data_IF_773747480384
#
_entry.id   IF_773747480384
#
_cell.length_a   1.000
_cell.length_b   1.000
_cell.length_c   1.000
_cell.angle_alpha   90.00
_cell.angle_beta   90.00
_cell.angle_gamma   90.00
#
_symmetry.space_group_name_H-M   'P 1'
#
loop_
_entity.id
_entity.type
_entity.pdbx_description
1 polymer ?
#
# COMPACT_ATOMS: atom_id res chain seq x y z
N UNK A 1 -11.93 -12.95 24.07
CA UNK A 1 -11.75 -11.94 23.23
C UNK A 1 -10.73 -12.71 22.11
N UNK A 2 -9.68 -13.30 22.25
CA UNK A 2 -8.64 -13.82 21.53
C UNK A 2 -9.46 -14.67 20.72
N UNK A 3 -9.84 -16.00 21.53
CA UNK A 3 -10.79 -17.10 21.14
C UNK A 3 -11.65 -16.64 20.14
N UNK A 4 -12.38 -15.45 19.61
CA UNK A 4 -13.25 -15.46 18.70
C UNK A 4 -12.53 -14.97 17.44
N UNK A 5 -10.94 -14.76 17.43
CA UNK A 5 -10.51 -13.32 16.68
C UNK A 5 -9.34 -14.85 16.15
N UNK A 6 -9.33 -15.94 16.60
CA UNK A 6 -8.35 -17.25 15.96
C UNK A 6 -9.15 -18.51 15.80
N UNK A 7 -8.95 -18.88 14.66
CA UNK A 7 -9.39 -19.90 14.71
C UNK A 7 -8.28 -20.97 13.16
N UNK A 8 -8.11 -22.22 13.54
CA UNK A 8 -7.35 -23.15 12.23
C UNK A 8 -6.70 -21.96 11.56
N UNK A 9 -6.79 -21.65 10.67
CA UNK A 9 -6.66 -20.61 9.14
C UNK A 9 -5.35 -19.76 9.32
N UNK A 10 -5.80 -19.05 10.67
CA UNK A 10 -4.73 -17.95 10.96
C UNK A 10 -3.79 -18.49 12.42
N UNK A 11 -4.08 -19.71 13.26
CA UNK A 11 -3.68 -19.83 14.17
C UNK A 11 -1.62 -19.88 13.96
N UNK A 12 -1.49 -20.29 13.18
CA UNK A 12 -0.11 -20.35 12.84
C UNK A 12 0.56 -19.63 12.49
N UNK A 13 -0.10 -18.21 12.05
CA UNK A 13 0.55 -16.54 11.68
C UNK A 13 0.51 -16.34 13.31
N UNK A 14 -0.99 -16.40 14.20
CA UNK A 14 -0.17 -15.92 15.49
C UNK A 14 0.64 -16.81 16.80
N UNK A 15 0.67 -18.05 15.91
CA UNK A 15 1.84 -18.78 16.85
C UNK A 15 3.13 -18.16 16.48
N UNK A 16 3.45 -17.66 15.35
CA UNK A 16 5.06 -16.46 15.12
C UNK A 16 4.66 -15.39 15.71
N UNK A 17 3.57 -14.88 15.74
CA UNK A 17 4.10 -13.35 16.30
C UNK A 17 3.98 -13.15 17.57
N UNK A 18 3.70 -14.60 18.45
CA UNK A 18 3.74 -14.47 19.85
C UNK A 18 4.49 -14.91 20.15
N UNK A 19 5.85 -15.71 19.40
CA UNK A 19 7.25 -16.11 19.87
C UNK A 19 8.04 -15.36 19.89
N UNK A 20 7.66 -13.97 18.63
CA UNK A 20 9.17 -12.69 18.57
C UNK A 20 8.49 -11.58 19.76
N UNK A 21 6.99 -11.26 19.66
CA UNK A 21 6.72 -9.93 19.87
C UNK A 21 5.72 -10.78 21.34
N UNK A 22 5.97 -9.15 22.44
CA UNK A 22 5.27 -8.90 23.57
C UNK A 22 4.01 -8.04 22.42
N UNK A 23 2.02 -9.18 22.81
CA UNK A 23 1.58 -8.83 21.73
C UNK A 23 0.55 -8.25 22.99
N UNK A 24 -0.13 -7.13 23.20
CA UNK A 24 -1.28 -5.83 23.50
C UNK A 24 -1.98 -6.05 22.87
N UNK A 25 -3.41 -5.61 23.21
CA UNK A 25 -4.87 -5.45 22.88
C UNK A 25 -5.47 -4.28 23.63
N UNK A 26 -5.79 -2.96 22.74
CA UNK A 26 -6.50 -1.70 23.16
C UNK A 26 -7.70 -1.93 22.22
N UNK A 27 -8.70 -1.12 23.16
CA UNK A 27 -10.27 -0.90 22.04
C UNK A 27 -9.92 0.00 21.21
N UNK A 28 -10.15 -0.13 19.70
CA UNK A 28 -10.18 0.94 18.88
C UNK A 28 -11.32 1.89 19.06
N UNK A 29 -10.45 3.39 18.97
CA UNK A 29 -11.08 4.14 19.27
C UNK A 29 -12.06 5.00 18.13
N UNK A 30 -11.69 4.36 16.61
CA UNK A 30 -12.83 4.75 15.30
C UNK A 30 -13.61 3.75 14.90
N UNK A 31 -13.70 2.84 15.59
CA UNK A 31 -13.89 1.11 14.95
C UNK A 31 -13.49 0.43 14.58
N UNK A 32 -12.20 0.46 13.50
CA UNK A 32 -11.48 -0.12 12.62
C UNK A 32 -10.46 -0.71 13.69
N UNK A 33 -10.28 -1.71 12.92
CA UNK A 33 -9.36 -2.63 13.01
C UNK A 33 -7.68 -1.83 12.58
N UNK A 34 -6.27 -2.01 13.77
CA UNK A 34 -5.44 -1.65 13.45
C UNK A 34 -4.00 -2.28 14.04
N UNK A 35 -2.70 -1.70 13.74
CA UNK A 35 -1.77 -2.32 14.35
C UNK A 35 -0.39 -1.53 14.57
N UNK A 36 0.26 -0.96 15.63
CA UNK A 36 0.99 -0.82 16.55
C UNK A 36 2.17 -1.78 16.40
N UNK A 37 3.36 -1.59 15.96
CA UNK A 37 4.53 -2.40 16.05
C UNK A 37 5.64 -1.40 16.40
N UNK A 38 6.40 -1.65 17.27
CA UNK A 38 7.10 -0.89 17.66
C UNK A 38 8.52 -1.65 18.95
N UNK A 39 9.65 -2.08 18.22
CA UNK A 39 10.64 -2.47 18.78
C UNK A 39 10.18 -4.27 18.48
N UNK A 40 9.80 -4.56 20.16
CA UNK A 40 9.26 -6.36 20.68
C UNK A 40 7.91 -6.27 20.98
N UNK A 41 7.27 -5.28 20.81
CA UNK A 41 6.23 -4.99 21.22
C UNK A 41 4.53 -5.01 20.44
N UNK A 42 4.33 -5.26 20.00
CA UNK A 42 2.60 -5.44 19.02
C UNK A 42 1.60 -4.86 19.94
N UNK A 43 0.61 -3.90 19.50
CA UNK A 43 -0.17 -3.24 19.72
C UNK A 43 -1.44 -3.29 18.87
N UNK A 44 -2.21 -4.88 19.35
CA UNK A 44 -3.84 -4.36 18.17
C UNK A 44 -4.86 -3.76 18.76
N UNK A 45 -5.38 -2.74 17.85
CA UNK A 45 -6.71 -2.09 18.18
C UNK A 45 -7.96 -3.10 17.71
N UNK A 46 -8.66 -3.27 18.50
CA UNK A 46 -9.94 -4.05 18.11
C UNK A 46 -11.07 -3.06 18.56
N UNK A 47 -11.95 -3.66 17.23
CA UNK A 47 -13.81 -3.29 17.58
C UNK A 47 -14.24 -4.37 18.37
N UNK A 48 -14.13 -3.94 19.80
CA UNK A 48 -14.89 -4.97 20.76
C UNK A 48 -16.14 -5.09 20.60
N UNK A 49 -16.96 -4.37 19.79
CA UNK A 49 -18.06 -4.09 19.13
C UNK A 49 -18.90 -4.85 18.15
N UNK A 50 -17.71 -5.42 17.35
CA UNK A 50 -18.03 -6.18 15.88
C UNK A 50 -16.47 -6.70 16.00
N UNK A 51 -16.55 -8.40 16.66
CA UNK A 51 -15.63 -9.11 16.53
C UNK A 51 -15.42 -9.74 15.34
N UNK A 52 -14.31 -9.51 14.55
CA UNK A 52 -14.09 -9.84 13.43
C UNK A 52 -12.28 -10.78 12.53
N UNK A 53 -12.68 -11.95 12.71
CA UNK A 53 -11.44 -12.47 12.06
C UNK A 53 -10.60 -12.13 11.35
N UNK A 54 -11.90 -11.88 10.26
CA UNK A 54 -11.21 -11.64 8.78
C UNK A 54 -10.20 -10.21 9.15
N UNK A 55 -10.64 -9.22 10.09
CA UNK A 55 -10.11 -7.73 9.69
C UNK A 55 -8.68 -8.05 11.16
N UNK A 56 -8.81 -9.09 11.80
CA UNK A 56 -7.55 -9.09 12.94
C UNK A 56 -6.84 -9.63 12.32
N UNK A 57 -7.15 -10.66 11.20
CA UNK A 57 -5.71 -11.20 10.35
C UNK A 57 -5.27 -10.60 9.19
N UNK A 58 -5.76 -9.56 8.76
CA UNK A 58 -5.37 -8.27 7.99
C UNK A 58 -4.47 -7.74 8.94
N UNK A 59 -5.02 -7.43 10.23
CA UNK A 59 -3.64 -6.81 11.11
C UNK A 59 -2.69 -7.65 11.36
N UNK A 60 -2.81 -8.68 11.41
CA UNK A 60 -1.44 -9.90 11.93
C UNK A 60 -0.69 -10.09 10.71
N UNK A 61 -1.28 -9.69 9.69
CA UNK A 61 -0.37 -10.34 8.17
C UNK A 61 0.51 -8.59 7.79
N UNK A 62 -0.11 -7.70 8.55
CA UNK A 62 1.23 -6.31 8.81
C UNK A 62 2.14 -6.60 9.82
N UNK A 63 1.76 -7.39 10.83
CA UNK A 63 2.97 -7.52 11.69
C UNK A 63 3.90 -8.85 10.87
N UNK A 64 2.95 -9.71 10.53
CA UNK A 64 3.69 -11.10 9.46
C UNK A 64 5.06 -9.89 8.61
N UNK A 65 4.54 -9.07 7.56
CA UNK A 65 5.58 -8.26 7.12
C UNK A 65 6.68 -8.27 8.21
N UNK A 66 6.56 -7.18 9.33
CA UNK A 66 7.70 -7.07 9.59
C UNK A 66 8.08 -7.99 10.28
N UNK A 67 7.81 -9.25 11.06
CA UNK A 67 8.27 -10.34 11.41
C UNK A 67 9.52 -10.90 10.21
N UNK A 68 9.25 -10.56 8.42
CA UNK A 68 10.12 -10.77 7.58
C UNK A 68 10.96 -9.82 7.03
N UNK A 69 11.28 -8.67 8.43
CA UNK A 69 12.02 -7.72 7.98
C UNK A 69 11.60 -6.88 6.70
N UNK A 70 10.33 -6.91 6.03
CA UNK A 70 10.18 -5.71 5.00
C UNK A 70 9.64 -4.99 5.58
N UNK A 71 10.14 -3.78 5.02
CA UNK A 71 9.87 -2.15 5.33
C UNK A 71 9.29 -1.27 4.31
N UNK A 72 8.94 -1.97 3.50
CA UNK A 72 8.24 -1.39 2.08
C UNK A 72 8.15 0.37 2.62
N UNK A 73 7.04 0.70 3.40
CA UNK A 73 6.26 1.57 3.98
C UNK A 73 7.77 3.01 4.22
N UNK A 74 8.00 1.71 5.19
CA UNK A 74 9.17 3.04 5.47
C UNK A 74 10.46 3.25 4.93
N UNK A 75 10.50 2.25 3.77
CA UNK A 75 11.60 2.23 3.21
C UNK A 75 11.18 3.51 1.61
N UNK A 76 10.10 3.45 1.70
CA UNK A 76 9.52 4.60 0.34
C UNK A 76 9.30 5.86 1.03
N UNK A 77 9.34 6.07 2.52
CA UNK A 77 9.50 7.70 3.26
C UNK A 77 10.71 8.14 3.19
N UNK A 78 11.41 7.28 4.05
CA UNK A 78 13.12 7.71 3.81
C UNK A 78 13.14 7.81 2.61
N UNK A 79 13.13 7.13 1.62
CA UNK A 79 13.61 7.38 0.56
C UNK A 79 13.30 8.58 -0.33
N UNK A 80 11.87 9.10 0.11
CA UNK A 80 11.28 9.78 -0.72
C UNK A 80 12.02 11.31 0.39
N UNK A 81 11.79 11.29 1.50
CA UNK A 81 12.08 12.69 2.43
C UNK A 81 13.20 12.62 2.38
N UNK A 82 14.44 12.06 1.91
CA UNK A 82 15.51 12.22 1.76
C UNK A 82 15.87 12.90 0.68
N UNK A 83 14.96 13.06 -0.15
CA UNK A 83 14.94 14.35 -1.78
C UNK A 83 14.40 15.37 -1.33
N UNK A 84 14.95 16.35 -1.40
CA UNK A 84 13.79 18.04 -0.99
C UNK A 84 12.87 18.09 -2.23
N UNK A 85 13.71 17.79 -3.41
CA UNK A 85 12.43 17.56 -4.73
C UNK A 85 11.30 16.70 -4.61
N UNK A 86 11.63 15.50 -4.52
CA UNK A 86 10.64 14.50 -4.25
C UNK A 86 9.27 14.47 -3.11
N UNK A 87 10.40 14.90 -1.49
CA UNK A 87 9.39 15.39 -0.36
C UNK A 87 8.43 17.03 -0.64
N UNK A 88 8.56 17.68 -1.88
CA UNK A 88 7.62 18.73 -1.98
C UNK A 88 6.53 18.35 -3.41
N UNK A 89 6.62 17.26 -3.73
CA UNK A 89 5.96 16.59 -5.25
C UNK A 89 5.01 15.31 -4.44
N UNK A 90 5.15 14.72 -3.63
CA UNK A 90 4.34 13.46 -2.93
C UNK A 90 3.89 13.92 -1.27
N UNK A 91 3.00 14.01 -1.02
CA UNK A 91 2.51 14.50 0.46
C UNK A 91 2.73 13.51 1.22
N UNK A 92 2.87 13.62 2.86
CA UNK A 92 2.58 12.57 3.86
C UNK A 92 1.87 11.31 3.18
N UNK A 93 0.29 11.70 3.48
CA UNK A 93 -0.94 11.00 3.25
C UNK A 93 -0.70 10.31 1.88
N UNK A 94 0.15 10.97 0.90
CA UNK A 94 0.45 9.60 -0.23
C UNK A 94 1.32 8.76 -0.03
N UNK A 95 2.15 9.00 0.48
CA UNK A 95 3.43 8.26 0.73
C UNK A 95 2.26 7.33 1.85
N UNK A 96 2.12 7.75 3.17
CA UNK A 96 1.45 6.21 3.67
C UNK A 96 0.13 5.38 3.32
N UNK A 97 -0.31 6.26 2.13
CA UNK A 97 -1.58 5.15 1.30
C UNK A 97 -0.65 4.39 0.18
N UNK A 98 0.50 5.30 -0.11
CA UNK A 98 1.26 4.18 -1.06
C UNK A 98 1.69 2.84 -0.19
N UNK A 99 2.26 3.17 1.03
CA UNK A 99 3.28 2.24 1.90
C UNK A 99 2.05 1.34 2.09
N UNK A 100 0.70 1.65 2.86
CA UNK A 100 0.10 0.69 2.89
C UNK A 100 -0.39 -0.12 1.56
N UNK A 101 -0.78 0.25 0.59
CA UNK A 101 -1.37 -0.08 -1.20
C UNK A 101 -0.01 -1.74 -1.31
N UNK A 102 1.09 -1.25 -0.44
CA UNK A 102 2.33 -2.03 -1.11
C UNK A 102 2.45 -3.02 -0.15
N UNK A 103 2.04 -2.78 1.38
CA UNK A 103 1.83 -4.08 1.87
C UNK A 103 1.06 -4.81 1.24
N UNK A 104 -0.67 -4.30 1.07
CA UNK A 104 -1.79 -5.27 0.85
C UNK A 104 -1.86 -6.16 -0.58
N UNK A 105 -0.66 -5.14 -1.57
CA UNK A 105 -0.61 -6.44 -2.86
C UNK A 105 0.42 -7.66 -1.94
N UNK A 106 1.21 -7.82 -1.12
CA UNK A 106 1.74 -8.89 -0.22
C UNK A 106 0.84 -9.57 0.23
N UNK A 107 -0.01 -8.50 1.21
CA UNK A 107 -0.72 -9.52 2.30
C UNK A 107 -1.27 -10.18 1.66
N UNK A 108 -2.30 -9.83 0.28
CA UNK A 108 -3.24 -10.37 -0.26
C UNK A 108 -3.21 -12.00 -0.91
N UNK A 109 -2.42 -12.66 -1.33
CA UNK A 109 -1.86 -13.59 -1.54
C UNK A 109 -2.33 -14.64 -0.38
N UNK A 110 -1.60 -13.66 1.06
CA UNK A 110 -1.52 -15.08 2.23
C UNK A 110 -2.90 -15.03 2.41
N UNK A 111 -3.48 -13.90 2.56
CA UNK A 111 -5.03 -13.86 3.43
C UNK A 111 -6.07 -14.91 2.32
N UNK A 112 -5.73 -14.81 1.37
CA UNK A 112 -7.06 -16.05 0.38
C UNK A 112 -6.31 -17.43 0.38
N UNK A 113 -5.04 -17.65 0.80
CA UNK A 113 -4.33 -19.25 0.57
C UNK A 113 -4.58 -19.29 2.18
N UNK A 114 -4.60 -18.76 3.02
CA UNK A 114 -5.45 -18.79 4.67
C UNK A 114 -6.87 -19.13 4.48
N UNK A 115 -7.24 -18.50 2.87
CA UNK A 115 -9.16 -19.31 3.13
C UNK A 115 -10.11 -17.88 3.71
N UNK A 116 -9.71 -16.83 3.52
CA UNK A 116 -10.72 -15.58 4.19
C UNK A 116 -11.13 -14.90 3.08
N UNK A 117 -12.39 -14.53 3.59
CA UNK A 117 -12.94 -13.94 2.27
C UNK A 117 -12.39 -12.50 1.66
N UNK A 118 -11.77 -12.29 0.82
CA UNK A 118 -11.33 -11.48 -0.40
C UNK A 118 -12.42 -10.19 -0.06
N UNK A 119 -13.61 -9.83 0.09
CA UNK A 119 -14.87 -8.97 0.06
C UNK A 119 -14.30 -8.05 1.53
N UNK A 120 -13.81 -9.12 2.72
CA UNK A 120 -13.34 -8.33 4.09
C UNK A 120 -12.05 -7.88 4.20
N UNK A 121 -11.20 -7.90 2.91
CA UNK A 121 -9.84 -7.62 2.69
C UNK A 121 -9.17 -6.11 3.39
N UNK A 122 -10.17 -5.63 2.95
CA UNK A 122 -10.13 -3.67 3.31
C UNK A 122 -11.60 -3.26 3.04
N UNK A 123 -11.58 -2.31 3.98
CA UNK A 123 -12.91 -2.08 4.23
C UNK A 123 -14.00 -1.06 2.85
N UNK A 124 -13.10 -0.72 2.34
CA UNK A 124 -13.90 -0.04 0.70
C UNK A 124 -13.94 -0.88 -0.42
N UNK A 125 -13.91 -2.23 -0.18
CA UNK A 125 -13.78 -3.07 -1.22
C UNK A 125 -14.97 -2.99 -2.17
N UNK A 126 -15.66 -3.12 -2.08
CA UNK A 126 -17.14 -2.19 -2.91
C UNK A 126 -16.90 -0.96 -3.50
N UNK A 127 -15.98 -0.07 -3.13
CA UNK A 127 -15.81 1.48 -3.84
C UNK A 127 -15.01 1.11 -4.91
N UNK A 128 -15.54 1.68 -5.96
CA UNK A 128 -14.74 2.39 -7.59
C UNK A 128 -13.47 3.00 -7.32
N UNK A 129 -12.49 2.22 -7.15
CA UNK A 129 -11.07 3.76 -7.15
C UNK A 129 -11.14 4.83 -7.92
N UNK A 130 -12.10 4.78 -9.40
CA UNK A 130 -11.68 6.03 -10.03
C UNK A 130 -12.83 6.56 -10.67
N UNK A 131 -13.15 7.32 -10.36
CA UNK A 131 -14.78 8.42 -10.82
C UNK A 131 -14.43 8.43 -11.99
N UNK A 132 -15.37 9.29 -12.93
CA UNK A 132 -15.54 9.63 -13.94
C UNK A 132 -15.07 11.09 -13.96
N UNK A 133 -16.01 11.95 -12.56
CA UNK A 133 -15.31 13.18 -12.12
C UNK A 133 -13.63 12.95 -11.88
N UNK A 134 -13.51 12.15 -10.93
CA UNK A 134 -12.32 12.05 -10.75
C UNK A 134 -11.12 12.32 -11.84
N UNK A 135 -11.41 11.83 -12.57
CA UNK A 135 -10.61 11.64 -13.96
C UNK A 135 -10.83 12.72 -14.97
N UNK A 136 -11.94 13.40 -15.13
CA UNK A 136 -12.48 14.85 -15.76
C UNK A 136 -11.24 15.55 -14.87
N UNK A 137 -11.69 15.81 -13.22
CA UNK A 137 -10.57 17.22 -12.89
C UNK A 137 -9.00 16.45 -13.18
N UNK A 138 -8.59 15.47 -13.16
CA UNK A 138 -7.21 15.46 -13.23
C UNK A 138 -6.73 15.65 -14.48
N UNK A 139 -7.60 15.60 -15.68
CA UNK A 139 -7.10 16.01 -17.44
C UNK A 139 -6.94 17.39 -17.09
N UNK A 140 -8.14 18.41 -16.88
CA UNK A 140 -8.22 19.40 -16.60
C UNK A 140 -7.09 20.02 -16.01
N UNK A 141 -6.82 19.68 -14.85
CA UNK A 141 -6.16 20.47 -14.02
C UNK A 141 -4.68 19.65 -13.57
N UNK A 142 -4.44 18.59 -14.32
CA UNK A 142 -2.83 18.03 -14.24
C UNK A 142 -2.04 18.89 -15.14
N UNK A 143 -1.84 19.53 -16.17
CA UNK A 143 -1.07 20.08 -16.66
C UNK A 143 -2.24 22.05 -17.54
N UNK A 144 -1.28 22.89 -17.04
CA UNK A 144 -2.10 24.70 -17.11
C UNK A 144 -0.62 24.70 -18.19
N UNK A 145 -0.76 24.91 -19.87
CA UNK A 145 0.34 25.18 -20.35
C UNK A 145 1.75 24.18 -20.34
N UNK A 146 2.78 24.73 -19.90
CA UNK A 146 3.68 23.94 -19.89
C UNK A 146 3.89 23.53 -18.51
N UNK A 147 3.26 23.94 -17.14
CA UNK A 147 3.31 23.76 -16.16
C UNK A 147 2.71 22.65 -15.47
N UNK A 148 2.99 21.84 -14.63
CA UNK A 148 3.05 20.32 -14.02
C UNK A 148 2.00 21.23 -12.46
N UNK A 149 0.95 20.86 -12.42
CA UNK A 149 0.47 21.04 -11.07
C UNK A 149 0.85 19.76 -10.18
N UNK A 150 1.72 19.93 -8.78
CA UNK A 150 1.93 19.15 -8.23
C UNK A 150 1.01 18.70 -7.38
N UNK A 151 -0.08 19.46 -6.69
CA UNK A 151 -1.56 18.69 -6.00
C UNK A 151 -2.37 17.43 -6.96
N UNK A 152 -2.53 17.70 -8.59
CA UNK A 152 -2.93 16.96 -9.21
C UNK A 152 -2.03 15.76 -9.72
N UNK A 153 -0.84 15.64 -9.52
CA UNK A 153 0.44 15.07 -9.59
C UNK A 153 0.47 13.39 -8.36
N UNK A 154 -0.23 14.64 -6.92
CA UNK A 154 0.04 13.71 -5.47
C UNK A 154 -1.84 12.82 -5.70
N UNK A 155 -2.55 13.54 -6.37
CA UNK A 155 -4.24 12.83 -6.73
C UNK A 155 -3.67 12.22 -7.89
N UNK A 156 -3.06 11.97 -9.09
CA UNK A 156 -2.75 11.20 -9.93
C UNK A 156 -2.20 9.70 -9.32
N UNK A 157 -0.82 10.43 -8.78
CA UNK A 157 -0.15 8.76 -8.27
C UNK A 157 -1.20 8.15 -6.92
N UNK A 158 -2.01 8.87 -6.33
CA UNK A 158 -2.87 7.96 -5.60
C UNK A 158 -3.46 7.01 -6.09
N UNK A 159 -4.89 7.85 -7.57
CA UNK A 159 -5.71 6.79 -8.16
C UNK A 159 -4.71 5.80 -8.65
N UNK A 160 -3.63 5.71 -9.01
CA UNK A 160 -2.77 4.42 -10.01
C UNK A 160 -2.56 3.58 -8.47
N UNK A 161 -1.62 4.08 -7.61
CA UNK A 161 -1.82 2.84 -6.18
C UNK A 161 -3.17 2.22 -5.95
N UNK A 162 -4.23 3.32 -5.97
CA UNK A 162 -5.67 2.68 -5.72
C UNK A 162 -6.22 1.67 -6.63
N UNK A 163 -5.85 1.93 -7.74
CA UNK A 163 -6.51 0.75 -8.60
C UNK A 163 -5.34 -0.28 -8.46
N UNK A 164 -3.97 0.14 -8.47
CA UNK A 164 -2.84 -1.47 -8.77
C UNK A 164 -3.00 -2.13 -7.64
N UNK A 165 -3.29 -1.56 -6.38
CA UNK A 165 -3.99 -2.22 -5.34
C UNK A 165 -5.12 -3.21 -4.73
N UNK A 166 -5.89 -3.10 -5.31
CA UNK A 166 -7.55 -2.43 -5.68
C UNK A 166 -7.33 -4.52 -5.44
N UNK A 167 -8.32 -5.12 -4.40
CA UNK A 167 -8.42 -6.44 -4.40
C UNK A 167 -9.73 -7.10 -4.95
N UNK A 168 -10.16 -5.77 -5.58
CA UNK A 168 -11.73 -6.37 -5.58
C UNK A 168 -11.57 -6.84 -7.53
N UNK A 169 -11.35 -7.87 -7.95
CA UNK A 169 -11.14 -8.71 -9.13
C UNK A 169 -12.22 -8.42 -9.88
N UNK A 170 -13.68 -7.52 -9.48
CA UNK A 170 -14.91 -7.80 -10.24
C UNK A 170 -14.58 -6.10 -11.21
N UNK A 171 -13.79 -5.51 -10.59
CA UNK A 171 -13.71 -3.99 -11.31
C UNK A 171 -12.66 -3.71 -13.03
N UNK A 172 -13.46 -3.67 -13.51
CA UNK A 172 -12.75 -3.30 -14.92
C UNK A 172 -12.45 -1.72 -15.00
N UNK A 173 -10.84 -2.02 -14.88
CA UNK A 173 -10.11 -0.43 -14.40
C UNK A 173 -9.93 -0.09 -16.49
N UNK A 174 -9.88 -1.44 -17.05
CA UNK A 174 -8.89 -1.34 -18.21
C UNK A 174 -9.31 0.64 -18.68
N UNK A 175 -10.49 1.07 -18.83
CA UNK A 175 -10.39 2.40 -19.53
C UNK A 175 -10.15 3.44 -18.76
N UNK A 176 -10.06 3.51 -17.51
CA UNK A 176 -10.17 4.46 -16.75
C UNK A 176 -7.94 4.35 -16.74
N UNK A 177 -7.13 3.50 -16.93
CA UNK A 177 -5.74 3.29 -16.94
C UNK A 177 -5.78 3.68 -18.30
N UNK A 178 -6.21 3.04 -19.26
CA UNK A 178 -5.55 3.97 -20.68
C UNK A 178 -5.95 5.39 -20.90
N UNK A 179 -6.79 5.75 -20.16
CA UNK A 179 -6.84 7.43 -19.75
C UNK A 179 -6.24 7.92 -18.61
N UNK A 180 -5.19 7.45 -18.03
CA UNK A 180 -4.70 7.70 -16.93
C UNK A 180 -3.21 7.39 -17.47
N UNK A 181 -2.96 6.90 -18.43
CA UNK A 181 -1.39 6.84 -19.06
C UNK A 181 -1.71 7.94 -19.92
N UNK A 182 -2.52 8.26 -20.74
CA UNK A 182 -2.80 9.40 -21.83
C UNK A 182 -2.65 10.82 -20.96
N UNK A 183 -2.85 10.89 -19.58
CA UNK A 183 -2.37 12.05 -18.98
C UNK A 183 -1.10 12.07 -18.85
N UNK A 184 -0.51 11.05 -18.32
CA UNK A 184 1.41 11.30 -18.17
C UNK A 184 1.50 9.93 -19.03
N UNK A 185 2.13 9.84 -19.62
CA UNK A 185 2.41 7.85 -19.96
C UNK A 185 3.81 7.75 -19.26
N UNK A 186 4.93 8.84 -18.96
CA UNK A 186 5.64 8.25 -17.82
C UNK A 186 5.32 8.14 -16.65
N UNK A 187 4.85 8.87 -16.21
CA UNK A 187 4.55 8.83 -14.76
C UNK A 187 3.96 7.58 -14.63
N UNK A 188 3.13 7.30 -15.19
CA UNK A 188 1.97 5.74 -15.62
C UNK A 188 3.12 4.85 -15.53
N UNK A 189 3.78 4.67 -16.05
CA UNK A 189 4.65 3.58 -16.52
C UNK A 189 6.06 3.29 -15.42
N UNK A 190 6.06 4.54 -14.25
CA UNK A 190 6.58 4.70 -12.66
C UNK A 190 6.26 3.85 -11.77
N UNK A 191 5.05 4.34 -11.46
CA UNK A 191 4.11 3.54 -10.68
C UNK A 191 3.56 2.02 -11.09
N UNK A 192 3.48 1.76 -12.61
CA UNK A 192 3.23 0.21 -13.11
C UNK A 192 4.88 -0.51 -12.74
N UNK A 193 5.59 0.26 -12.93
CA UNK A 193 7.15 -0.96 -12.67
C UNK A 193 7.46 -0.97 -11.06
N UNK A 194 6.95 0.36 -10.50
CA UNK A 194 6.61 0.28 -9.20
C UNK A 194 5.65 -1.49 -8.47
N UNK A 195 4.74 -0.79 -9.19
CA UNK A 195 4.17 -2.50 -8.39
C UNK A 195 4.26 -3.95 -9.43
N UNK A 196 4.97 -3.66 -10.50
CA UNK A 196 4.84 -5.21 -11.13
C UNK A 196 6.50 -5.24 -10.74
N UNK A 197 7.38 -4.49 -9.99
CA UNK A 197 9.00 -4.96 -9.69
C UNK A 197 8.54 -5.60 -8.10
N UNK A 198 7.37 -4.88 -7.45
CA UNK A 198 6.99 -5.27 -5.95
C UNK A 198 6.18 -6.82 -6.02
N UNK A 199 5.84 -7.26 -6.88
CA UNK A 199 5.14 -8.49 -7.00
C UNK A 199 5.85 -9.27 -6.99
N UNK A 200 7.29 -9.05 -7.71
CA UNK A 200 7.72 -10.33 -7.96
C UNK A 200 8.89 -10.52 -6.54
N UNK A 201 9.26 -9.72 -5.76
CA UNK A 201 10.21 -9.67 -4.88
C UNK A 201 9.33 -10.98 -3.77
N UNK A 202 10.47 -11.46 -3.40
CA UNK A 202 10.15 -12.48 -2.81
C UNK A 202 10.14 -12.50 -0.95
N UNK A 203 9.22 -12.28 -0.01
CA UNK A 203 9.35 -12.36 1.19
C UNK A 203 10.69 -13.56 2.32
N UNK A 204 10.77 -14.47 1.51
CA UNK A 204 10.93 -15.45 2.34
C UNK A 204 11.79 -16.57 1.18
N UNK A 205 13.09 -17.00 1.72
CA UNK A 205 13.64 -17.93 0.80
C UNK A 205 14.35 -16.69 -0.21
N UNK A 206 14.92 -15.67 0.28
CA UNK A 206 15.71 -14.87 -1.03
C UNK A 206 17.32 -15.35 -0.79
N UNK A 207 17.55 -15.35 -2.11
CA UNK A 207 19.33 -15.23 -2.02
C UNK A 207 20.02 -13.75 -1.76
N UNK A 208 21.36 -13.65 -1.51
CA UNK A 208 21.49 -12.58 -0.79
C UNK A 208 21.37 -11.69 -2.19
N UNK A 209 22.11 -11.95 -3.89
CA UNK A 209 22.24 -11.42 -4.89
C UNK A 209 20.60 -10.84 -5.62
N UNK A 210 19.38 -11.43 -4.44
CA UNK A 210 18.00 -11.33 -5.29
C UNK A 210 17.61 -9.64 -4.64
N UNK A 211 16.99 -9.08 -5.72
CA UNK A 211 16.21 -7.78 -5.18
C UNK A 211 15.14 -7.73 -4.11
N UNK A 212 15.56 -7.14 -3.17
CA UNK A 212 14.49 -6.88 -2.11
C UNK A 212 13.81 -5.23 -2.51
N UNK A 213 12.78 -4.90 -0.89
CA UNK A 213 11.84 -3.71 -1.13
C UNK A 213 13.00 -2.54 -1.42
N UNK A 214 14.41 -2.37 -0.90
CA UNK A 214 15.28 -1.31 -0.62
C UNK A 214 15.84 -0.81 -2.78
N UNK A 215 15.83 -2.18 -3.30
CA UNK A 215 15.92 -1.85 -4.58
C UNK A 215 14.70 -1.29 -5.51
N UNK A 216 13.43 -1.99 -4.82
CA UNK A 216 11.96 -1.32 -5.33
C UNK A 216 11.65 0.33 -5.51
N UNK A 217 11.85 0.32 -3.64
CA UNK A 217 12.21 1.65 -3.61
C UNK A 217 13.01 2.83 -4.39
N UNK A 218 14.54 2.41 -3.98
CA UNK A 218 15.58 3.16 -5.15
C UNK A 218 15.02 3.50 -6.46
N UNK A 219 14.39 2.40 -7.13
CA UNK A 219 14.63 2.64 -8.67
C UNK A 219 13.26 3.30 -8.87
N UNK A 220 11.80 3.32 -7.84
CA UNK A 220 11.23 4.37 -7.81
C UNK A 220 11.64 5.48 -8.03
N UNK A 221 12.48 5.65 -6.68
CA UNK A 221 13.01 6.83 -6.47
C UNK A 221 13.96 8.08 -7.56
N UNK A 222 15.11 7.08 -8.51
CA UNK A 222 15.45 7.43 -9.33
C UNK A 222 14.99 7.78 -11.01
N UNK A 223 13.44 6.67 -10.67
CA UNK A 223 12.55 6.97 -11.91
C UNK A 223 11.67 8.38 -11.78
N UNK A 224 11.11 8.56 -10.35
CA UNK A 224 10.56 9.92 -10.18
C UNK A 224 11.51 11.10 -10.20
N UNK A 225 12.56 11.22 -9.79
CA UNK A 225 13.83 12.11 -10.06
C UNK A 225 13.78 13.29 -11.77
N UNK A 226 14.07 11.84 -12.74
CA UNK A 226 13.86 11.97 -13.96
C UNK A 226 12.79 12.43 -14.34
N UNK A 227 11.33 11.94 -13.66
CA UNK A 227 10.24 12.80 -14.21
C UNK A 227 10.35 14.22 -13.22
N UNK A 228 10.65 14.11 -12.79
CA UNK A 228 10.92 15.78 -12.22
C UNK A 228 11.76 16.57 -13.42
N UNK A 229 12.53 16.05 -13.27
CA UNK A 229 13.57 16.90 -14.44
C UNK A 229 13.26 17.13 -16.27
N UNK A 230 12.30 16.35 -15.91
CA UNK A 230 11.51 16.55 -17.60
C UNK A 230 10.03 17.97 -17.65
N UNK A 231 9.89 18.03 -16.70
CA UNK A 231 8.99 18.22 -16.43
C UNK A 231 9.32 19.56 -15.24
N UNK A 232 8.52 21.02 -16.26
CA UNK A 232 8.43 22.52 -15.92
C UNK A 232 7.37 22.23 -14.61
N UNK A 233 7.30 22.80 -13.59
CA UNK A 233 6.85 22.43 -12.33
C UNK A 233 6.91 23.70 -11.67
N UNK A 234 5.49 24.01 -10.83
CA UNK A 234 5.15 25.26 -9.88
C UNK A 234 5.58 25.09 -8.37
#
# INVERSE_FOLDING_TARGET
>A
MITQLLDARNQHLWDQINKEYIVNFTNSSNNEYGCFTENKNVTFYINKNNLCIDSFTHEMLHVYLRLKECYIGSSLEMTIRSSNILSRCISTSLIEHMGNCLDHVKMLPIYLDLQFDRKKFILDYDVYKCSPEELASLKKYYKQGKTTNLQAVDAYIGRLVSIFADPNDTFDYSKNLMQLKNIDPYLYQIIEKLFSHWKEIKLENRAIFEDDYHTVTFNFKENMKKWLTRNQIN
#
